data_IF_904664143206
#
_entry.id   IF_904664143206
#
_cell.length_a   1.000
_cell.length_b   1.000
_cell.length_c   1.000
_cell.angle_alpha   90.00
_cell.angle_beta   90.00
_cell.angle_gamma   90.00
#
_symmetry.space_group_name_H-M   'P 1'
#
loop_
_entity.id
_entity.type
_entity.pdbx_description
1 polymer ?
#
# COMPACT_ATOMS: atom_id res chain seq x y z
N UNK A 1 70.88 -13.29 -24.69
CA UNK A 1 71.85 -12.72 -23.45
C UNK A 1 73.35 -13.69 -23.59
N UNK A 2 74.33 -12.43 -24.07
CA UNK A 2 75.65 -13.38 -23.68
C UNK A 2 76.94 -12.20 -23.88
N UNK A 3 77.88 -12.30 -23.09
CA UNK A 3 79.07 -11.94 -23.64
C UNK A 3 80.03 -12.30 -24.84
N UNK A 4 80.44 -11.76 -25.92
CA UNK A 4 80.69 -12.34 -27.04
C UNK A 4 82.41 -11.50 -27.13
N UNK A 5 83.32 -12.39 -27.88
CA UNK A 5 84.28 -12.19 -28.54
C UNK A 5 84.40 -11.18 -29.34
N UNK A 6 84.91 -10.00 -29.86
CA UNK A 6 85.36 -9.46 -30.95
C UNK A 6 86.35 -10.20 -31.43
N UNK A 7 86.89 -10.61 -32.81
CA UNK A 7 87.65 -11.20 -33.30
C UNK A 7 87.93 -9.78 -34.21
N UNK A 8 89.65 -9.42 -33.94
CA UNK A 8 90.17 -8.87 -35.13
C UNK A 8 90.82 -9.58 -36.26
N UNK A 9 90.77 -9.08 -37.14
CA UNK A 9 91.91 -9.78 -38.16
C UNK A 9 92.25 -8.78 -39.47
N UNK A 10 94.17 -8.87 -39.34
CA UNK A 10 94.32 -7.66 -40.59
C UNK A 10 95.10 -6.72 -39.80
N UNK A 11 95.43 -5.51 -40.37
CA UNK A 11 96.12 -4.57 -40.14
C UNK A 11 97.71 -4.80 -40.66
N UNK A 12 97.85 -3.93 -41.46
CA UNK A 12 99.79 -4.05 -41.64
C UNK A 12 100.28 -2.09 -41.98
N UNK A 13 100.96 -2.02 -41.80
CA UNK A 13 102.01 -0.87 -41.85
C UNK A 13 102.99 -0.93 -41.84
N UNK A 14 103.82 -0.23 -42.94
CA UNK A 14 105.60 -0.40 -43.19
C UNK A 14 106.12 0.23 -42.01
N UNK A 15 105.51 1.61 -41.38
CA UNK A 15 106.24 2.06 -40.84
C UNK A 15 105.73 1.74 -38.76
N UNK A 16 104.37 1.52 -38.57
CA UNK A 16 104.16 1.32 -37.45
C UNK A 16 104.08 -0.03 -36.93
N UNK A 17 103.82 -0.39 -36.01
CA UNK A 17 103.20 -1.43 -35.31
C UNK A 17 102.03 -1.75 -34.60
N UNK A 18 100.78 -2.29 -35.68
CA UNK A 18 99.73 -2.05 -35.15
C UNK A 18 99.35 -3.55 -33.96
N UNK A 19 98.74 -3.25 -32.88
CA UNK A 19 98.42 -4.14 -31.78
C UNK A 19 96.87 -3.79 -32.35
N UNK A 20 96.59 -5.40 -31.89
CA UNK A 20 94.65 -5.65 -31.70
C UNK A 20 94.44 -5.67 -30.79
N UNK A 21 93.45 -4.70 -30.04
CA UNK A 21 92.42 -5.16 -28.78
C UNK A 21 91.76 -5.03 -29.00
N UNK A 22 91.19 -6.26 -29.01
CA UNK A 22 89.52 -7.38 -29.19
C UNK A 22 88.56 -6.80 -28.01
N UNK A 23 87.32 -6.18 -28.64
CA UNK A 23 86.39 -5.46 -27.73
C UNK A 23 85.14 -7.03 -27.32
N UNK A 24 84.62 -6.55 -26.33
CA UNK A 24 83.31 -7.57 -26.36
C UNK A 24 82.21 -6.27 -26.66
N UNK A 25 81.10 -7.63 -27.24
CA UNK A 25 80.09 -7.37 -27.28
C UNK A 25 79.09 -7.91 -26.40
N UNK A 26 78.44 -7.24 -25.88
CA UNK A 26 77.59 -7.09 -24.90
C UNK A 26 76.05 -7.57 -25.18
N UNK A 27 75.12 -8.38 -25.07
CA UNK A 27 73.94 -8.47 -25.60
C UNK A 27 73.10 -8.81 -24.25
N UNK A 28 72.33 -7.23 -24.03
CA UNK A 28 71.54 -7.43 -22.77
C UNK A 28 69.92 -8.53 -22.83
N UNK A 29 68.71 -8.10 -22.15
CA UNK A 29 67.71 -9.19 -22.02
C UNK A 29 67.23 -7.87 -22.71
N UNK A 30 66.01 -8.46 -23.38
CA UNK A 30 64.73 -7.47 -23.96
C UNK A 30 63.79 -7.40 -23.11
N UNK A 31 63.22 -6.49 -23.05
CA UNK A 31 61.49 -6.03 -22.18
C UNK A 31 60.88 -6.48 -22.43
N UNK A 32 60.03 -7.29 -21.72
CA UNK A 32 58.75 -7.73 -22.27
C UNK A 32 58.13 -7.76 -21.15
N UNK A 33 56.67 -6.89 -21.94
CA UNK A 33 55.62 -7.09 -20.62
C UNK A 33 54.42 -8.30 -21.09
N UNK A 34 53.95 -9.09 -19.63
CA UNK A 34 53.09 -10.15 -19.93
C UNK A 34 51.95 -9.34 -19.02
N UNK A 35 50.85 -9.28 -19.56
CA UNK A 35 49.31 -8.36 -18.72
C UNK A 35 48.38 -9.44 -18.79
N UNK A 36 48.10 -9.32 -17.80
CA UNK A 36 46.46 -10.51 -17.21
C UNK A 36 45.29 -9.53 -18.02
N UNK A 37 44.57 -10.39 -19.14
CA UNK A 37 43.61 -9.53 -19.60
C UNK A 37 42.19 -9.73 -18.26
N UNK A 38 41.86 -8.27 -18.72
CA UNK A 38 40.40 -7.83 -17.63
C UNK A 38 39.49 -8.81 -17.79
N UNK A 39 38.42 -9.43 -16.82
CA UNK A 39 37.70 -10.47 -17.09
C UNK A 39 36.21 -9.74 -16.57
N UNK A 40 34.78 -10.19 -17.06
CA UNK A 40 33.91 -9.87 -16.12
C UNK A 40 33.24 -11.53 -16.23
N UNK A 41 32.31 -11.34 -15.70
CA UNK A 41 31.01 -12.63 -15.08
C UNK A 41 30.29 -11.61 -14.33
N UNK A 42 28.50 -12.04 -14.47
CA UNK A 42 27.74 -12.20 -13.56
C UNK A 42 27.50 -12.68 -12.15
N UNK A 43 27.06 -12.05 -10.65
CA UNK A 43 27.21 -12.60 -9.92
C UNK A 43 26.54 -13.83 -10.07
N UNK A 44 27.42 -15.22 -8.66
CA UNK A 44 26.83 -16.35 -9.22
C UNK A 44 27.49 -17.01 -10.02
N UNK A 45 27.75 -16.66 -11.31
CA UNK A 45 28.48 -17.48 -12.45
C UNK A 45 29.67 -18.42 -11.91
N UNK A 46 30.25 -19.17 -12.51
CA UNK A 46 31.51 -19.50 -12.55
C UNK A 46 32.59 -18.49 -13.28
N UNK A 47 33.94 -18.45 -12.90
CA UNK A 47 34.57 -17.32 -13.31
C UNK A 47 35.55 -17.55 -14.47
N UNK A 48 35.56 -17.13 -15.33
CA UNK A 48 35.84 -17.09 -16.47
C UNK A 48 37.24 -17.62 -16.92
N UNK A 49 37.80 -18.59 -17.66
CA UNK A 49 39.23 -18.91 -18.21
C UNK A 49 40.06 -17.52 -18.20
N UNK A 50 40.89 -17.68 -17.08
CA UNK A 50 41.82 -16.52 -17.33
C UNK A 50 43.34 -16.75 -18.28
N UNK A 51 43.15 -14.88 -18.56
CA UNK A 51 43.98 -15.12 -19.49
C UNK A 51 44.81 -14.30 -19.65
N UNK A 52 46.09 -14.24 -20.39
CA UNK A 52 47.31 -12.82 -20.28
C UNK A 52 47.93 -12.83 -21.85
N UNK A 53 48.34 -11.89 -22.27
CA UNK A 53 48.76 -11.57 -23.61
C UNK A 53 50.04 -10.68 -23.61
N UNK A 54 51.31 -10.72 -24.18
CA UNK A 54 52.78 -10.60 -24.42
C UNK A 54 52.95 -9.36 -25.20
N UNK A 55 53.57 -8.66 -24.71
CA UNK A 55 54.09 -7.42 -25.54
C UNK A 55 55.25 -7.19 -25.51
N UNK A 56 56.37 -6.90 -26.58
CA UNK A 56 57.89 -6.93 -26.37
C UNK A 56 58.09 -8.27 -27.52
N UNK A 57 57.68 -9.50 -27.50
CA UNK A 57 58.03 -11.07 -28.24
C UNK A 57 58.90 -10.31 -29.25
N UNK A 58 60.01 -10.85 -30.00
CA UNK A 58 60.52 -10.81 -31.34
C UNK A 58 61.38 -11.76 -32.54
N UNK A 59 61.19 -11.58 -33.22
CA UNK A 59 62.31 -12.95 -33.80
C UNK A 59 61.06 -13.69 -34.15
N UNK A 60 59.65 -14.03 -34.42
CA UNK A 60 59.28 -14.67 -34.77
C UNK A 60 59.06 -15.28 -32.65
N UNK A 61 59.35 -14.67 -31.94
CA UNK A 61 58.85 -15.74 -30.89
C UNK A 61 57.32 -15.70 -30.00
N UNK A 62 56.36 -16.88 -29.72
CA UNK A 62 55.36 -16.60 -29.24
C UNK A 62 55.37 -17.06 -27.81
N UNK A 63 56.18 -17.26 -27.08
CA UNK A 63 55.88 -17.22 -25.56
C UNK A 63 57.39 -17.02 -24.79
N UNK A 64 57.51 -17.01 -23.67
CA UNK A 64 58.68 -17.28 -22.62
C UNK A 64 58.91 -18.80 -22.63
N UNK A 65 60.02 -19.22 -21.81
CA UNK A 65 60.43 -20.20 -21.58
C UNK A 65 59.80 -20.86 -20.36
N UNK A 66 59.42 -20.14 -19.50
CA UNK A 66 58.65 -20.18 -18.29
C UNK A 66 57.38 -19.25 -17.90
N UNK A 67 56.05 -20.01 -18.47
CA UNK A 67 55.00 -18.58 -18.27
C UNK A 67 54.73 -18.35 -16.83
N UNK A 68 54.76 -17.00 -16.68
CA UNK A 68 53.66 -16.96 -14.79
C UNK A 68 52.29 -17.90 -15.05
N UNK A 69 52.41 -17.96 -13.72
CA UNK A 69 51.15 -18.63 -12.96
C UNK A 69 50.47 -17.36 -13.14
N UNK A 70 48.62 -17.84 -13.30
CA UNK A 70 47.37 -16.98 -13.22
C UNK A 70 46.40 -16.99 -12.46
N UNK A 71 45.90 -15.86 -11.79
CA UNK A 71 44.83 -16.58 -10.75
C UNK A 71 43.92 -15.24 -10.11
N UNK A 72 43.47 -15.67 -9.43
CA UNK A 72 42.56 -14.03 -8.82
C UNK A 72 42.13 -15.45 -7.67
N UNK A 73 41.46 -14.47 -6.51
CA UNK A 73 41.24 -14.86 -5.03
C UNK A 73 39.36 -14.56 -5.48
N UNK A 74 38.98 -14.07 -6.52
CA UNK A 74 37.15 -14.14 -6.76
C UNK A 74 36.90 -15.94 -6.65
N UNK A 75 35.83 -16.28 -6.25
CA UNK A 75 35.33 -17.49 -6.24
C UNK A 75 33.72 -17.34 -7.27
N UNK A 76 33.24 -18.52 -7.27
CA UNK A 76 31.50 -18.45 -8.07
C UNK A 76 30.77 -17.65 -6.83
N UNK A 77 31.14 -17.74 -5.40
CA UNK A 77 30.28 -16.70 -4.69
C UNK A 77 30.18 -15.32 -3.78
N UNK A 78 31.77 -15.20 -4.78
CA UNK A 78 32.19 -13.61 -4.37
C UNK A 78 31.31 -12.73 -4.97
N UNK A 79 30.81 -11.66 -4.17
CA UNK A 79 30.07 -10.67 -4.44
C UNK A 79 30.63 -9.59 -5.54
N UNK A 80 29.63 -9.16 -5.45
CA UNK A 80 29.87 -7.74 -6.76
C UNK A 80 30.71 -7.22 -6.56
N UNK A 81 31.50 -6.81 -7.46
CA UNK A 81 33.09 -5.78 -6.92
C UNK A 81 33.91 -6.11 -8.12
N UNK A 82 35.42 -5.89 -7.79
CA UNK A 82 36.41 -5.94 -8.57
C UNK A 82 37.47 -6.34 -7.95
N UNK A 83 37.59 -7.37 -8.69
CA UNK A 83 39.00 -8.63 -8.04
C UNK A 83 40.22 -8.75 -8.88
N UNK A 84 41.47 -8.66 -8.35
CA UNK A 84 42.48 -8.67 -9.00
C UNK A 84 42.93 -10.01 -9.58
N UNK A 85 43.34 -9.99 -11.07
CA UNK A 85 44.33 -10.80 -11.32
C UNK A 85 45.24 -11.11 -11.63
N UNK A 86 46.37 -11.94 -10.74
CA UNK A 86 47.65 -11.70 -10.22
C UNK A 86 48.25 -12.48 -11.12
N UNK A 87 49.76 -12.18 -11.90
CA UNK A 87 50.54 -12.80 -12.08
C UNK A 87 51.64 -12.88 -11.60
N UNK A 88 52.16 -13.95 -11.37
CA UNK A 88 53.22 -14.67 -10.62
C UNK A 88 54.47 -15.43 -11.29
N UNK A 89 55.80 -15.19 -10.89
CA UNK A 89 56.64 -15.70 -11.60
C UNK A 89 56.40 -15.59 -13.44
N UNK A 90 57.25 -16.18 -13.78
CA UNK A 90 57.76 -16.73 -15.30
C UNK A 90 59.48 -16.30 -15.30
N UNK A 91 60.09 -16.81 -16.31
CA UNK A 91 61.30 -16.51 -16.78
C UNK A 91 61.97 -16.63 -17.98
N UNK A 92 62.31 -16.26 -18.84
CA UNK A 92 62.95 -16.41 -19.78
C UNK A 92 64.42 -15.51 -19.61
N UNK A 93 65.15 -16.73 -20.91
CA UNK A 93 66.92 -16.36 -20.59
C UNK A 93 67.08 -14.57 -21.62
N UNK A 94 66.20 -14.25 -22.22
CA UNK A 94 66.29 -13.57 -23.76
C UNK A 94 65.35 -12.21 -23.20
N UNK A 95 64.86 -12.74 -22.25
CA UNK A 95 63.80 -11.67 -21.48
C UNK A 95 63.46 -11.25 -20.50
N UNK A 96 63.66 -9.83 -20.34
CA UNK A 96 63.47 -9.15 -18.55
C UNK A 96 61.66 -8.48 -18.69
N UNK A 97 61.23 -9.81 -17.81
CA UNK A 97 60.18 -9.90 -17.67
C UNK A 97 59.44 -8.89 -17.09
N UNK A 98 58.39 -7.75 -17.12
CA UNK A 98 57.38 -7.10 -16.03
C UNK A 98 56.37 -7.89 -16.49
N UNK A 99 55.45 -8.10 -14.82
CA UNK A 99 54.10 -8.78 -14.52
C UNK A 99 52.69 -7.17 -14.84
N UNK A 100 51.99 -7.17 -15.54
CA UNK A 100 50.73 -6.49 -15.07
C UNK A 100 49.77 -7.19 -14.95
N UNK A 101 49.17 -6.64 -13.61
CA UNK A 101 48.06 -7.49 -13.03
C UNK A 101 46.54 -7.01 -14.08
N UNK A 102 45.44 -7.80 -14.36
CA UNK A 102 44.53 -7.14 -14.83
C UNK A 102 43.17 -7.26 -13.28
N UNK A 103 41.84 -7.43 -13.90
CA UNK A 103 40.79 -7.15 -12.77
C UNK A 103 39.86 -8.14 -13.66
N UNK A 104 39.25 -8.83 -12.44
CA UNK A 104 37.53 -9.23 -13.19
C UNK A 104 36.99 -8.98 -12.00
N UNK A 105 35.85 -7.99 -12.97
CA UNK A 105 34.63 -7.26 -12.57
C UNK A 105 33.55 -8.40 -12.29
N UNK A 106 33.09 -8.03 -11.19
CA UNK A 106 31.41 -9.47 -10.52
C UNK A 106 30.30 -8.13 -11.06
N UNK A 107 29.84 -8.67 -11.75
CA UNK A 107 28.32 -7.28 -12.24
C UNK A 107 27.31 -7.94 -11.27
N UNK A 108 26.03 -7.38 -11.34
CA UNK A 108 25.25 -8.11 -10.44
C UNK A 108 24.20 -8.58 -10.97
N UNK A 109 23.23 -9.62 -10.66
CA UNK A 109 22.90 -10.42 -11.45
C UNK A 109 21.29 -9.61 -10.97
N UNK A 110 20.28 -10.12 -12.58
CA UNK A 110 19.08 -9.68 -12.74
C UNK A 110 18.18 -10.47 -11.38
N UNK A 111 17.29 -9.62 -10.47
CA UNK A 111 16.41 -10.14 -9.50
C UNK A 111 14.61 -9.59 -10.32
N UNK A 112 14.16 -10.64 -10.49
CA UNK A 112 12.67 -10.37 -10.83
C UNK A 112 11.77 -9.99 -9.25
N UNK A 113 11.55 -9.07 -9.07
CA UNK A 113 10.50 -9.65 -7.89
C UNK A 113 9.07 -8.46 -8.52
N UNK A 114 7.83 -9.09 -8.48
CA UNK A 114 6.39 -9.12 -8.96
C UNK A 114 5.43 -8.98 -7.39
N UNK A 115 4.62 -7.55 -7.05
CA UNK A 115 3.90 -7.76 -6.44
C UNK A 115 2.74 -8.38 -6.30
N UNK A 116 2.20 -8.71 -5.36
CA UNK A 116 1.05 -9.79 -5.78
C UNK A 116 -0.21 -9.23 -5.52
N UNK A 117 -1.51 -9.39 -6.61
CA UNK A 117 -2.85 -8.94 -6.32
C UNK A 117 -3.64 -9.12 -5.25
N UNK A 118 -4.11 -7.89 -4.50
CA UNK A 118 -4.46 -8.50 -3.54
C UNK A 118 -6.32 -7.43 -3.63
N UNK A 119 -6.91 -7.64 -1.99
CA UNK A 119 -8.15 -7.00 -2.35
C UNK A 119 -8.65 -6.72 -0.79
N UNK A 120 -9.01 -5.96 -0.24
CA UNK A 120 -9.76 -5.48 0.81
C UNK A 120 -11.28 -5.03 0.61
N UNK A 121 -12.17 -5.32 1.70
CA UNK A 121 -13.38 -4.45 1.79
C UNK A 121 -13.11 -3.44 2.19
N UNK A 122 -13.92 -2.00 1.91
CA UNK A 122 -13.73 -0.48 2.06
C UNK A 122 -14.44 -0.72 3.80
N UNK A 123 -13.00 0.57 4.27
CA UNK A 123 -13.09 0.71 6.00
C UNK A 123 -12.18 -0.40 7.22
N UNK A 124 -11.81 -1.44 6.03
CA UNK A 124 -10.76 -2.63 6.51
C UNK A 124 -9.83 -2.06 6.30
N UNK A 125 -8.57 -2.23 7.35
CA UNK A 125 -7.22 -1.68 7.76
C UNK A 125 -6.44 -2.56 5.66
N UNK A 126 -5.38 -2.58 5.46
CA UNK A 126 -4.85 -2.79 4.34
C UNK A 126 -4.23 -4.00 4.73
N UNK A 127 -4.29 -4.84 3.26
CA UNK A 127 -3.55 -6.55 4.11
C UNK A 127 -1.57 -6.13 4.07
N UNK A 128 -0.90 -6.48 4.88
CA UNK A 128 0.65 -6.87 4.43
C UNK A 128 0.84 -7.08 2.77
N UNK A 129 1.23 -6.17 2.18
CA UNK A 129 1.54 -6.50 0.86
C UNK A 129 2.88 -7.15 0.51
N UNK A 130 1.91 -8.30 0.01
CA UNK A 130 3.33 -9.58 -0.62
C UNK A 130 3.79 -9.33 -2.06
N UNK A 131 5.18 -10.05 -2.41
CA UNK A 131 5.40 -10.37 -3.64
C UNK A 131 6.44 -11.68 -3.92
N UNK A 132 6.69 -11.87 -5.01
CA UNK A 132 7.08 -12.85 -5.65
C UNK A 132 8.38 -12.68 -5.61
N UNK A 133 9.03 -13.57 -6.10
CA UNK A 133 10.91 -13.55 -6.04
C UNK A 133 11.44 -14.41 -7.21
N UNK A 134 12.11 -14.04 -7.99
CA UNK A 134 12.89 -14.94 -9.00
C UNK A 134 13.99 -14.49 -9.72
N UNK A 135 15.17 -15.14 -9.93
CA UNK A 135 15.90 -15.34 -10.36
C UNK A 135 17.89 -14.95 -9.42
N UNK A 136 17.15 -15.03 -7.93
CA UNK A 136 18.21 -15.65 -6.87
C UNK A 136 19.21 -17.00 -7.31
N UNK A 137 20.44 -16.76 -6.73
CA UNK A 137 21.44 -17.08 -6.90
C UNK A 137 22.15 -18.05 -5.75
N UNK A 138 22.06 -19.61 -6.33
CA UNK A 138 22.80 -20.30 -5.18
C UNK A 138 22.07 -20.02 -4.18
N UNK A 139 22.45 -20.42 -2.79
CA UNK A 139 21.67 -20.19 -1.54
C UNK A 139 20.32 -19.19 -0.95
N UNK A 140 20.95 -17.95 -1.84
CA UNK A 140 20.29 -16.76 -1.17
C UNK A 140 18.91 -16.98 -1.11
N UNK A 141 18.20 -16.15 -0.17
CA UNK A 141 17.00 -16.21 0.14
C UNK A 141 16.20 -15.07 0.36
N UNK A 142 15.34 -14.62 -0.01
CA UNK A 142 14.60 -13.24 -0.42
C UNK A 142 15.16 -12.51 1.05
N UNK A 143 14.40 -12.61 1.99
CA UNK A 143 14.91 -12.12 3.08
C UNK A 143 16.05 -11.86 3.44
N UNK A 144 17.36 -11.89 2.90
CA UNK A 144 18.67 -11.49 2.97
C UNK A 144 19.49 -10.95 1.83
N UNK A 145 18.71 -10.64 0.59
CA UNK A 145 18.49 -10.01 -0.37
C UNK A 145 17.62 -8.64 -0.54
N UNK A 146 15.98 -8.54 0.02
CA UNK A 146 15.91 -7.61 -0.20
C UNK A 146 14.99 -7.21 1.04
N UNK A 147 15.02 -5.69 1.06
CA UNK A 147 14.85 -4.93 2.06
C UNK A 147 13.50 -3.61 2.15
N UNK A 148 13.03 -2.88 3.13
CA UNK A 148 12.27 -2.62 2.49
C UNK A 148 10.77 -2.51 2.76
N UNK A 149 10.08 -2.01 2.10
CA UNK A 149 8.54 -2.74 2.12
C UNK A 149 7.88 -1.80 0.47
N UNK A 150 7.07 -2.51 0.03
CA UNK A 150 6.11 -2.11 -1.00
C UNK A 150 5.05 -1.11 -0.21
N UNK A 151 4.73 -0.26 -1.60
CA UNK A 151 3.53 1.16 -0.98
C UNK A 151 2.41 0.71 -2.02
N UNK A 152 1.46 1.51 -1.79
CA UNK A 152 -0.12 1.68 -2.84
C UNK A 152 -0.03 3.01 -2.69
N UNK A 153 -1.07 3.28 -4.28
CA UNK A 153 -1.84 4.40 -4.85
C UNK A 153 -2.51 4.72 -3.28
N UNK A 154 -2.75 5.81 -2.38
CA UNK A 154 -3.46 6.60 -2.25
C UNK A 154 -5.24 6.63 -2.65
N UNK A 155 -6.07 6.45 -1.41
CA UNK A 155 -7.32 6.23 -1.45
C UNK A 155 -8.19 5.43 -0.95
N UNK A 156 -9.58 5.42 -1.34
CA UNK A 156 -10.00 4.24 0.27
C UNK A 156 -11.63 3.81 -1.09
N UNK A 157 -11.70 4.78 -1.57
CA UNK A 157 -12.91 4.56 -2.57
C UNK A 157 -12.69 3.09 -3.07
N UNK A 158 -14.12 2.13 -3.12
CA UNK A 158 -13.97 1.12 -4.00
C UNK A 158 -13.68 1.25 -5.68
N UNK A 159 -12.23 0.29 -5.45
CA UNK A 159 -11.57 0.23 -7.06
C UNK A 159 -10.07 -0.05 -6.81
N UNK A 160 -9.59 0.04 -7.94
CA UNK A 160 -8.08 -0.73 -7.84
C UNK A 160 -7.36 0.34 -8.31
N UNK A 161 -6.43 0.18 -7.06
CA UNK A 161 -5.38 0.84 -6.56
C UNK A 161 -4.18 0.12 -6.89
N UNK A 162 -2.92 0.96 -7.32
CA UNK A 162 -2.03 -0.11 -7.89
C UNK A 162 -0.85 -0.14 -6.83
N UNK A 163 -0.46 -0.97 -6.89
CA UNK A 163 0.71 -1.52 -5.40
C UNK A 163 2.08 -1.82 -6.33
N UNK A 164 2.82 -0.52 -5.29
CA UNK A 164 4.60 0.10 -6.51
C UNK A 164 5.56 -0.30 -5.22
N UNK A 165 6.47 -0.45 -5.97
CA UNK A 165 8.29 -0.59 -5.12
C UNK A 165 8.08 -0.66 -4.51
N UNK A 166 7.59 0.94 -3.54
CA UNK A 166 7.92 1.92 -2.21
C UNK A 166 9.45 2.06 -1.68
N UNK A 167 9.55 1.39 -0.31
CA UNK A 167 11.04 1.46 -0.15
C UNK A 167 12.21 0.05 -0.44
N UNK A 168 11.25 -0.89 -1.10
CA UNK A 168 11.90 -2.15 -1.74
C UNK A 168 12.90 -2.13 -2.10
N UNK A 169 14.04 -2.24 -2.00
CA UNK A 169 15.66 -2.66 -2.58
C UNK A 169 16.31 -3.93 -2.75
N UNK A 170 16.91 -4.54 -3.62
CA UNK A 170 17.68 -5.50 -2.93
C UNK A 170 19.31 -5.07 -2.55
N UNK A 171 19.84 -6.07 -2.13
CA UNK A 171 21.40 -5.71 -1.90
C UNK A 171 22.21 -5.55 -3.24
N UNK A 172 23.55 -4.83 -2.93
CA UNK A 172 24.30 -4.81 -4.31
C UNK A 172 24.86 -5.94 -5.16
N UNK A 173 24.24 -7.17 -4.74
CA UNK A 173 24.77 -8.08 -5.34
C UNK A 173 23.53 -8.47 -7.40
N UNK A 174 22.45 -7.65 -6.62
CA UNK A 174 21.33 -7.93 -7.65
C UNK A 174 21.24 -6.27 -8.08
N UNK A 175 20.52 -6.50 -9.71
CA UNK A 175 19.47 -5.17 -10.05
C UNK A 175 18.40 -5.78 -10.05
N UNK A 176 17.40 -4.93 -8.94
CA UNK A 176 16.20 -5.06 -8.72
C UNK A 176 15.04 -4.82 -10.20
N UNK A 177 14.95 -6.09 -11.34
CA UNK A 177 13.49 -5.30 -11.43
C UNK A 177 11.98 -5.82 -11.49
N UNK A 178 11.39 -4.69 -11.09
CA UNK A 178 9.89 -4.69 -10.05
C UNK A 178 9.39 -4.41 -11.47
N UNK A 179 8.23 -5.53 -10.56
CA UNK A 179 6.70 -5.14 -11.41
C UNK A 179 5.78 -4.72 -10.53
N UNK A 180 5.16 -3.93 -10.84
CA UNK A 180 3.56 -4.10 -9.78
C UNK A 180 2.59 -4.85 -10.02
N UNK A 181 1.65 -4.55 -8.87
CA UNK A 181 0.59 -5.52 -8.40
C UNK A 181 -0.62 -4.42 -8.57
N UNK A 182 -1.73 -4.68 -8.08
CA UNK A 182 -3.31 -4.22 -8.00
C UNK A 182 -3.55 -4.76 -6.49
N UNK A 183 -4.33 -3.56 -5.72
CA UNK A 183 -5.32 -3.65 -4.88
C UNK A 183 -6.68 -3.78 -5.12
N UNK A 184 -7.23 -4.86 -5.15
CA UNK A 184 -9.06 -3.93 -5.00
C UNK A 184 -9.47 -3.83 -4.12
N UNK A 185 -10.05 -2.47 -3.68
CA UNK A 185 -10.82 -1.85 -2.82
C UNK A 185 -12.46 -2.58 -3.10
N UNK A 186 -13.12 -3.56 -2.47
CA UNK A 186 -14.52 -3.71 -2.31
C UNK A 186 -15.57 -2.85 -1.78
N UNK A 187 -16.59 -2.58 -1.86
CA UNK A 187 -17.79 -1.96 -1.79
C UNK A 187 -18.29 -3.07 -0.39
N UNK A 188 -18.03 -2.17 0.73
CA UNK A 188 -19.25 -3.05 2.10
C UNK A 188 -20.56 -3.35 1.77
N UNK A 189 -21.38 -4.59 2.08
CA UNK A 189 -22.33 -4.62 1.61
C UNK A 189 -22.95 -4.81 2.94
N UNK A 190 -24.03 -4.35 3.30
CA UNK A 190 -25.44 -4.16 4.15
C UNK A 190 -25.81 -5.35 4.22
N UNK A 191 -25.19 -6.29 5.69
CA UNK A 191 -26.34 -7.42 5.94
C UNK A 191 -27.46 -6.83 6.87
N UNK A 192 -27.76 -6.22 7.70
CA UNK A 192 -28.42 -5.76 9.13
C UNK A 192 -28.44 -4.14 9.37
N UNK A 193 -29.51 -4.26 9.81
CA UNK A 193 -29.84 -2.34 9.95
C UNK A 193 -30.16 -2.73 11.40
N UNK A 194 -29.71 -1.80 12.66
CA UNK A 194 -30.30 -1.30 13.60
C UNK A 194 -31.91 -1.02 13.77
N UNK A 195 -32.52 -1.46 14.54
CA UNK A 195 -34.14 -1.45 14.64
C UNK A 195 -34.52 -0.61 15.64
N UNK A 196 -34.86 0.46 15.26
CA UNK A 196 -35.08 1.83 15.94
C UNK A 196 -36.41 1.84 16.62
N UNK A 197 -36.02 2.03 17.85
CA UNK A 197 -37.51 2.20 19.09
C UNK A 197 -38.45 3.16 18.40
N UNK A 198 -39.35 3.23 19.66
CA UNK A 198 -40.63 3.74 19.32
C UNK A 198 -39.98 5.22 19.84
N UNK A 199 -40.62 6.24 18.83
CA UNK A 199 -40.33 7.72 19.42
C UNK A 199 -41.54 8.37 19.24
N UNK A 200 -41.87 8.83 20.87
CA UNK A 200 -42.80 9.83 21.34
C UNK A 200 -42.71 11.30 20.62
N UNK A 201 -44.02 12.03 20.16
CA UNK A 201 -44.38 12.85 20.01
C UNK A 201 -45.00 13.58 20.67
N UNK A 202 -45.21 15.40 21.32
CA UNK A 202 -46.69 16.13 21.61
C UNK A 202 -47.49 16.04 20.69
N UNK A 203 -49.29 16.44 20.28
CA UNK A 203 -50.37 16.56 19.68
C UNK A 203 -49.42 17.98 19.33
N UNK A 204 -49.56 18.15 17.67
CA UNK A 204 -49.31 19.15 17.50
C UNK A 204 -47.57 19.21 17.43
N UNK A 205 -46.75 18.89 17.29
CA UNK A 205 -45.29 18.69 17.84
C UNK A 205 -44.48 17.97 16.91
N UNK A 206 -43.39 18.66 16.02
CA UNK A 206 -43.05 17.61 14.99
C UNK A 206 -41.51 16.79 16.05
N UNK A 207 -41.70 15.48 15.71
CA UNK A 207 -40.81 14.36 16.38
C UNK A 207 -39.65 14.92 15.39
N UNK A 208 -38.69 14.40 16.59
CA UNK A 208 -37.27 14.74 16.25
C UNK A 208 -37.40 13.45 15.82
N UNK A 209 -36.45 12.78 14.10
CA UNK A 209 -36.31 12.08 13.82
C UNK A 209 -35.04 11.46 13.71
N UNK A 210 -34.32 10.69 13.93
CA UNK A 210 -32.91 10.06 13.78
C UNK A 210 -32.25 10.49 11.96
N UNK A 211 -31.38 11.45 11.94
CA UNK A 211 -30.53 11.63 10.86
C UNK A 211 -29.99 10.43 10.42
N UNK A 212 -29.31 9.40 11.56
CA UNK A 212 -28.45 8.50 10.92
C UNK A 212 -28.77 6.87 11.63
N UNK A 213 -28.34 6.03 11.05
CA UNK A 213 -28.75 4.33 11.86
C UNK A 213 -27.59 3.93 11.45
N UNK A 214 -27.23 2.78 12.38
CA UNK A 214 -25.96 1.67 12.74
C UNK A 214 -26.69 0.44 11.58
N UNK A 215 -25.44 0.62 10.27
CA UNK A 215 -25.79 -0.62 9.62
C UNK A 215 -24.42 -1.86 9.83
N UNK A 216 -24.49 -3.08 9.80
CA UNK A 216 -23.87 -4.25 10.24
C UNK A 216 -23.81 -4.56 8.61
N UNK A 217 -22.70 -4.67 8.04
CA UNK A 217 -22.07 -5.16 7.22
C UNK A 217 -22.09 -6.52 7.35
N UNK A 218 -21.73 -7.35 5.73
CA UNK A 218 -21.16 -9.15 5.51
C UNK A 218 -20.28 -9.15 6.08
N UNK A 219 -19.23 -8.65 6.29
CA UNK A 219 -17.93 -8.35 6.61
C UNK A 219 -17.52 -8.21 8.54
N UNK A 220 -18.89 -7.51 8.84
CA UNK A 220 -18.83 -7.81 10.25
C UNK A 220 -18.42 -6.21 10.87
N UNK A 221 -18.68 -5.69 10.21
CA UNK A 221 -18.15 -3.83 10.09
C UNK A 221 -19.68 -3.16 10.90
N UNK A 222 -19.34 -1.93 11.74
CA UNK A 222 -20.55 -0.99 11.60
C UNK A 222 -20.50 0.02 11.29
N UNK A 223 -21.13 0.35 10.42
CA UNK A 223 -21.22 1.65 10.15
C UNK A 223 -22.29 2.81 10.17
N UNK A 224 -22.11 4.03 10.51
CA UNK A 224 -23.25 5.19 10.69
C UNK A 224 -23.51 5.24 9.43
N UNK A 225 -25.20 5.28 8.74
CA UNK A 225 -25.77 5.91 7.02
C UNK A 225 -26.48 6.62 7.49
N UNK A 226 -26.10 7.97 7.02
CA UNK A 226 -27.55 9.16 6.55
C UNK A 226 -28.94 8.74 6.67
N UNK A 227 -29.84 8.79 7.00
CA UNK A 227 -31.19 8.61 6.93
C UNK A 227 -32.14 9.38 5.95
N UNK A 228 -32.95 9.88 5.45
CA UNK A 228 -33.91 10.51 5.26
C UNK A 228 -35.28 10.00 5.13
N UNK A 229 -36.24 10.57 5.67
CA UNK A 229 -37.91 10.24 6.43
C UNK A 229 -38.78 11.03 5.32
N UNK A 230 -39.68 9.81 4.74
CA UNK A 230 -41.05 10.04 4.16
C UNK A 230 -42.06 10.51 5.30
N UNK A 231 -42.66 11.74 5.93
CA UNK A 231 -43.46 11.93 7.12
C UNK A 231 -44.57 11.76 6.24
N UNK A 232 -44.97 11.35 4.72
CA UNK A 232 -46.60 11.84 4.18
C UNK A 232 -47.26 10.57 4.97
N UNK A 233 -48.27 10.96 5.30
CA UNK A 233 -49.13 10.25 6.30
C UNK A 233 -48.83 10.31 8.09
N UNK A 234 -48.02 11.00 8.42
CA UNK A 234 -47.86 11.35 9.83
C UNK A 234 -49.11 12.30 9.83
N UNK A 235 -50.32 12.56 11.36
CA UNK A 235 -50.55 13.04 11.40
C UNK A 235 -50.86 13.48 12.81
N UNK A 236 -49.98 15.08 13.48
CA UNK A 236 -49.75 15.47 14.34
C UNK A 236 -51.20 15.73 15.45
N UNK A 237 -51.89 15.80 14.57
CA UNK A 237 -53.54 16.20 15.28
C UNK A 237 -54.71 15.29 15.43
N UNK A 238 -53.58 13.63 15.41
CA UNK A 238 -54.29 12.47 16.10
C UNK A 238 -53.99 11.96 16.66
N UNK A 239 -53.85 11.20 18.04
CA UNK A 239 -53.35 10.13 18.82
C UNK A 239 -53.35 8.87 18.00
N UNK A 240 -52.12 8.13 18.01
CA UNK A 240 -52.13 7.24 17.54
C UNK A 240 -50.27 6.75 17.20
N UNK A 241 -50.09 5.66 16.89
CA UNK A 241 -48.81 4.73 16.42
C UNK A 241 -48.94 5.14 14.99
N UNK A 242 -47.83 5.91 14.00
CA UNK A 242 -47.67 6.35 12.42
C UNK A 242 -46.66 5.38 12.34
N UNK A 243 -46.32 4.45 11.64
CA UNK A 243 -45.05 3.34 10.64
C UNK A 243 -44.46 4.76 9.44
N UNK A 244 -43.01 5.61 9.47
CA UNK A 244 -42.57 6.26 8.74
C UNK A 244 -41.23 5.31 8.39
N UNK A 245 -41.41 5.47 7.07
CA UNK A 245 -40.55 4.80 6.38
C UNK A 245 -39.33 6.08 5.72
N UNK A 246 -38.08 5.45 5.67
CA UNK A 246 -36.99 5.76 5.71
C UNK A 246 -36.93 5.52 4.39
N UNK A 247 -35.34 5.98 3.97
CA UNK A 247 -34.07 5.59 2.89
C UNK A 247 -32.80 6.29 3.32
N UNK A 248 -32.05 5.38 3.07
CA UNK A 248 -30.71 5.25 3.15
C UNK A 248 -29.89 6.17 2.54
N UNK A 249 -29.28 6.77 3.14
CA UNK A 249 -27.50 7.98 2.35
C UNK A 249 -26.38 7.28 2.35
N UNK A 250 -26.36 6.47 1.40
CA UNK A 250 -25.13 5.50 1.21
C UNK A 250 -24.52 6.39 0.95
N UNK A 251 -23.29 6.12 2.07
CA UNK A 251 -21.71 7.37 1.69
C UNK A 251 -21.26 6.13 0.20
N UNK A 252 -20.23 6.78 -0.17
CA UNK A 252 -19.21 6.16 -1.54
C UNK A 252 -18.64 5.06 -0.34
N UNK A 253 -18.59 4.07 -1.19
CA UNK A 253 -17.98 2.72 -0.06
C UNK A 253 -18.92 1.52 0.39
N UNK A 254 -20.01 1.83 0.45
CA UNK A 254 -20.89 1.12 1.18
C UNK A 254 -22.32 1.12 0.22
N UNK A 255 -22.91 -0.28 0.05
CA UNK A 255 -23.97 -0.69 -1.15
C UNK A 255 -24.95 -1.57 0.03
N UNK A 256 -26.30 -1.44 -0.36
CA UNK A 256 -27.00 -2.08 -0.15
C UNK A 256 -28.16 -2.94 -1.27
N UNK A 257 -27.46 -4.18 -1.04
CA UNK A 257 -27.77 -4.65 -2.55
C UNK A 257 -29.10 -5.65 -2.38
N UNK A 258 -29.13 -5.70 -1.34
CA UNK A 258 -30.41 -6.50 -0.70
C UNK A 258 -32.07 -5.90 -0.84
N UNK A 259 -31.42 -4.34 -0.86
CA UNK A 259 -32.94 -3.51 -0.72
C UNK A 259 -33.66 -3.07 -0.04
N UNK A 260 -32.82 -3.47 1.07
CA UNK A 260 -32.78 -3.22 3.22
C UNK A 260 -33.46 -1.63 3.15
N UNK A 261 -34.97 -2.22 3.99
CA UNK A 261 -35.63 -0.60 4.25
C UNK A 261 -35.13 -0.57 5.84
N UNK A 262 -35.48 0.50 5.93
CA UNK A 262 -35.36 0.93 7.47
C UNK A 262 -37.37 1.71 7.60
N UNK A 263 -37.45 1.67 9.13
CA UNK A 263 -39.09 2.32 9.20
C UNK A 263 -38.67 2.99 10.80
N UNK A 264 -39.78 3.47 11.17
CA UNK A 264 -39.56 4.02 12.44
C UNK A 264 -41.11 4.17 12.91
N UNK A 265 -41.27 3.91 14.29
CA UNK A 265 -42.84 4.33 15.27
C UNK A 265 -42.73 5.64 15.64
N UNK A 266 -43.80 6.37 15.52
CA UNK A 266 -43.89 7.45 15.85
C UNK A 266 -45.17 7.69 17.06
N UNK A 267 -45.18 7.43 18.25
CA UNK A 267 -46.55 7.82 19.05
C UNK A 267 -47.04 8.97 19.11
N UNK A 268 -47.80 9.40 18.36
CA UNK A 268 -48.77 11.18 18.76
C UNK A 268 -49.54 10.98 19.97
N UNK A 269 -48.61 11.63 21.15
CA UNK A 269 -49.33 11.31 22.42
C UNK A 269 -50.74 12.11 22.15
N UNK A 270 -51.99 12.02 22.73
CA UNK A 270 -53.27 12.52 23.25
C UNK A 270 -52.90 13.97 23.36
N UNK A 271 -54.16 14.52 22.66
CA UNK A 271 -54.01 16.37 23.03
C UNK A 271 -54.09 16.76 24.43
N UNK A 272 -53.20 17.54 24.84
CA UNK A 272 -53.63 17.65 26.45
C UNK A 272 -54.60 18.64 27.06
N UNK A 273 -55.33 18.00 28.07
CA UNK A 273 -56.67 18.08 28.45
C UNK A 273 -56.42 20.04 28.94
N UNK A 274 -57.46 20.51 28.59
CA UNK A 274 -57.96 22.35 29.01
C UNK A 274 -57.29 22.08 29.98
N UNK A 275 -56.36 23.43 30.04
CA UNK A 275 -56.15 24.31 31.38
C UNK A 275 -56.91 24.93 32.23
N UNK A 276 -58.02 25.26 31.69
CA UNK A 276 -59.25 26.23 32.69
C UNK A 276 -60.90 25.66 31.86
N UNK A 277 -62.05 25.82 32.45
CA UNK A 277 -62.60 25.68 32.23
C UNK A 277 -63.75 27.05 33.21
N UNK A 278 -63.79 28.09 32.65
CA UNK A 278 -65.20 28.84 33.05
C UNK A 278 -65.95 29.85 32.40
N UNK A 279 -66.81 29.83 33.86
CA UNK A 279 -67.99 30.47 33.25
C UNK A 279 -68.58 31.64 33.89
N UNK A 280 -68.66 32.48 33.30
CA UNK A 280 -69.23 33.92 33.73
C UNK A 280 -70.37 33.74 34.99
N UNK A 281 -70.71 33.26 35.39
CA UNK A 281 -71.71 32.73 36.11
C UNK A 281 -72.12 31.83 37.15
N UNK A 282 -71.20 31.96 38.53
CA UNK A 282 -71.12 31.10 39.51
C UNK A 282 -72.16 30.71 40.22
N UNK A 283 -73.30 31.92 40.45
CA UNK A 283 -74.60 31.71 40.94
C UNK A 283 -75.71 31.71 39.97
N UNK A 284 -76.52 30.84 40.13
CA UNK A 284 -78.21 31.10 39.51
C UNK A 284 -79.54 31.28 40.66
N UNK A 285 -80.41 32.29 40.09
CA UNK A 285 -81.38 32.32 40.59
C UNK A 285 -82.25 31.67 40.40
N UNK A 286 -83.37 30.76 40.24
CA UNK A 286 -84.68 30.27 40.36
C UNK A 286 -86.20 30.96 39.89
N UNK A 287 -86.39 30.88 38.79
CA UNK A 287 -87.74 31.54 38.67
C UNK A 287 -88.95 30.52 38.43
N UNK A 288 -89.35 31.31 38.98
CA UNK A 288 -91.22 30.08 38.40
C UNK A 288 -91.74 29.94 37.07
N UNK A 289 -91.41 30.91 36.77
CA UNK A 289 -92.32 31.65 35.57
C UNK A 289 -91.09 31.37 34.29
N UNK A 290 -89.95 30.75 34.33
CA UNK A 290 -88.56 31.05 33.03
C UNK A 290 -88.39 29.61 33.11
N UNK A 291 -88.80 29.07 32.30
CA UNK A 291 -87.78 27.51 32.18
C UNK A 291 -86.06 27.40 31.14
N UNK A 292 -86.29 29.17 31.01
CA UNK A 292 -84.65 28.06 30.85
C UNK A 292 -83.88 30.02 31.79
N UNK A 293 -83.19 29.19 32.39
CA UNK A 293 -82.24 30.38 32.92
C UNK A 293 -80.68 30.53 32.23
N UNK A 294 -80.57 31.67 31.43
CA UNK A 294 -79.15 32.37 30.86
C UNK A 294 -77.82 31.84 32.01
N UNK A 295 -76.91 31.26 31.94
CA UNK A 295 -75.71 30.82 32.59
C UNK A 295 -74.18 31.54 32.26
N UNK A 296 -74.46 31.89 31.76
CA UNK A 296 -73.39 33.12 31.31
C UNK A 296 -72.69 32.70 29.99
N UNK A 297 -71.60 33.16 29.70
CA UNK A 297 -70.46 32.65 28.95
C UNK A 297 -69.67 31.29 29.33
N UNK A 298 -69.42 30.34 28.62
CA UNK A 298 -68.49 29.37 28.92
C UNK A 298 -67.36 29.66 28.00
N UNK A 299 -65.97 29.90 28.62
CA UNK A 299 -64.78 29.66 27.88
C UNK A 299 -63.89 28.53 28.44
N UNK A 300 -63.09 27.54 27.40
CA UNK A 300 -62.60 27.14 27.76
C UNK A 300 -61.06 27.47 27.13
N UNK A 301 -60.84 27.30 28.17
CA UNK A 301 -58.47 28.07 28.04
C UNK A 301 -58.11 26.69 27.89
N UNK A 302 -57.94 26.64 26.43
CA UNK A 302 -57.47 25.23 25.57
C UNK A 302 -55.89 26.01 25.30
N UNK A 303 -54.44 25.43 25.85
CA UNK A 303 -53.10 26.37 25.06
C UNK A 303 -53.04 25.83 23.94
N UNK A 304 -53.65 24.70 23.50
CA UNK A 304 -53.46 24.35 22.12
C UNK A 304 -54.60 24.41 20.78
N UNK A 305 -55.88 24.44 20.77
CA UNK A 305 -56.75 25.60 20.20
C UNK A 305 -57.92 25.23 20.59
N UNK A 306 -58.84 26.05 19.96
CA UNK A 306 -60.44 26.42 20.48
C UNK A 306 -61.14 25.52 20.29
N UNK A 307 -61.06 24.31 19.78
CA UNK A 307 -61.99 23.11 19.21
C UNK A 307 -61.84 22.22 20.57
N UNK A 308 -63.08 21.61 20.94
CA UNK A 308 -63.76 20.43 22.04
C UNK A 308 -64.60 19.88 21.96
N UNK A 309 -64.52 18.48 21.34
CA UNK A 309 -65.44 17.70 21.42
C UNK A 309 -65.80 17.11 22.87
N UNK A 310 -66.83 17.36 23.35
CA UNK A 310 -67.68 17.32 24.73
C UNK A 310 -68.58 16.19 24.39
N UNK A 311 -68.06 14.96 25.37
CA UNK A 311 -68.94 13.56 25.32
C UNK A 311 -70.00 14.49 26.61
N UNK A 312 -71.19 14.43 26.13
CA UNK A 312 -72.41 14.32 27.19
C UNK A 312 -72.63 13.31 28.21
N UNK A 313 -71.82 12.95 29.64
CA UNK A 313 -71.77 12.08 30.57
C UNK A 313 -73.44 12.08 30.49
N UNK A 314 -74.26 11.34 29.90
CA UNK A 314 -75.58 10.83 30.79
C UNK A 314 -75.32 10.56 31.97
N UNK A 315 -76.26 11.32 33.09
CA UNK A 315 -76.49 9.73 34.05
C UNK A 315 -77.20 8.95 34.17
N UNK A 316 -76.91 8.07 34.76
CA UNK A 316 -78.16 6.78 34.84
C UNK A 316 -79.24 7.33 35.41
N UNK A 317 -80.23 7.48 34.59
CA UNK A 317 -81.88 7.82 35.09
C UNK A 317 -82.33 6.37 36.45
N UNK A 318 -82.09 6.84 37.57
CA UNK A 318 -83.11 6.00 38.55
C UNK A 318 -83.96 6.68 38.50
N UNK A 319 -84.80 5.52 37.99
CA UNK A 319 -86.80 6.09 38.18
C UNK A 319 -86.40 5.65 39.75
N UNK A 320 -87.25 5.82 40.60
CA UNK A 320 -88.12 5.71 41.73
C UNK A 320 -89.08 5.95 41.61
N UNK A 321 -89.82 4.32 41.39
CA UNK A 321 -91.31 4.38 41.77
C UNK A 321 -91.78 3.24 42.15
N UNK A 322 -92.70 2.66 42.86
CA UNK A 322 -93.51 1.80 43.25
C UNK A 322 -93.09 0.23 43.72
#
# INVERSE_FOLDING_TARGET
>A
MGTYPITLSGGEDQNYSITLEAGTLTIGKKDLTITADDKQKTYGEANPPLTFTYSGLVNGDTKVTTEPSINTTATTASNVGNYPIELAGGEDQNYAITLVEGELEIVPAVLQVKAVNQSKIFGQADPEFTYTVSGLVGTDEAEGVLSGALEREAGEVPGVYEIRQGTLKANANYVMAFAGGNLLIEAARILSVTELGVIETPWGQDPVLPAKVTVLTTDGQLFEVGLSWNTFGLDLFKRGVYTIRGAFNLPEGIVNPDGLGISVAIRVLPKPAPLDVTLTNSVFVGDETNFFITVGAFQVTDPVDNIHTGQRARPPLRSLFG
#
